data_IF_125698714259
#
_entry.id   IF_125698714259
#
_cell.length_a   1.000
_cell.length_b   1.000
_cell.length_c   1.000
_cell.angle_alpha   90.00
_cell.angle_beta   90.00
_cell.angle_gamma   90.00
#
_symmetry.space_group_name_H-M   'P 1'
#
loop_
_entity.id
_entity.type
_entity.pdbx_description
1 polymer ?
#
# COMPACT_ATOMS: atom_id res chain seq x y z
N UNK A 1 10.20 -29.05 24.26
CA UNK A 1 9.56 -28.34 23.24
C UNK A 1 10.32 -27.80 22.20
N UNK A 2 10.35 -28.36 21.17
CA UNK A 2 11.15 -27.78 20.10
C UNK A 2 10.64 -26.76 19.13
N UNK A 3 10.95 -25.50 18.43
CA UNK A 3 10.32 -25.17 17.59
C UNK A 3 10.31 -25.72 16.55
N UNK A 4 9.59 -26.10 16.07
CA UNK A 4 9.58 -26.61 14.47
C UNK A 4 9.65 -24.78 13.24
N UNK A 5 10.62 -25.16 12.82
CA UNK A 5 10.81 -23.72 11.97
C UNK A 5 10.52 -24.41 10.58
N UNK A 6 9.89 -23.84 9.85
CA UNK A 6 9.90 -23.98 8.08
C UNK A 6 10.91 -23.90 7.75
N UNK A 7 10.85 -24.93 6.42
CA UNK A 7 12.08 -25.11 5.75
C UNK A 7 12.25 -23.13 5.09
N UNK A 8 13.89 -22.71 4.71
CA UNK A 8 13.72 -21.17 4.76
C UNK A 8 13.37 -19.83 5.53
N UNK A 9 13.22 -20.51 6.70
CA UNK A 9 12.85 -19.60 8.32
C UNK A 9 14.01 -20.21 9.27
N UNK A 10 14.51 -19.01 9.68
CA UNK A 10 15.36 -19.21 11.14
C UNK A 10 14.93 -18.66 12.16
N UNK A 11 15.70 -19.35 13.53
CA UNK A 11 15.21 -18.96 14.23
C UNK A 11 15.27 -17.46 14.87
N UNK A 12 14.22 -16.28 14.63
CA UNK A 12 14.08 -15.06 14.80
C UNK A 12 15.57 -14.80 14.30
N UNK A 13 15.54 -13.89 13.30
CA UNK A 13 16.86 -13.00 12.86
C UNK A 13 15.93 -11.70 12.92
N UNK A 14 16.72 -10.75 13.22
CA UNK A 14 16.35 -9.44 12.93
C UNK A 14 16.67 -9.09 11.63
N UNK A 15 15.67 -8.35 11.08
CA UNK A 15 15.82 -7.49 9.69
C UNK A 15 16.11 -6.44 10.02
N UNK A 16 16.96 -5.86 9.56
CA UNK A 16 16.56 -4.15 9.75
C UNK A 16 15.92 -3.50 8.41
N UNK A 17 14.75 -2.37 8.72
CA UNK A 17 14.36 -1.97 8.36
C UNK A 17 14.55 -0.83 7.06
N UNK A 18 14.94 -0.48 6.19
CA UNK A 18 15.74 0.63 5.68
C UNK A 18 14.20 1.47 4.61
N UNK A 19 14.55 2.64 5.53
CA UNK A 19 12.97 3.38 5.15
C UNK A 19 13.61 3.82 3.43
N UNK A 20 12.22 3.69 2.71
CA UNK A 20 12.39 4.40 1.44
C UNK A 20 11.94 5.97 1.74
N UNK A 21 12.66 6.86 1.80
CA UNK A 21 12.34 8.73 2.15
C UNK A 21 11.59 9.26 0.69
N UNK A 22 11.56 8.02 -0.67
CA UNK A 22 11.13 9.07 -1.95
C UNK A 22 9.63 8.46 -1.40
N UNK A 23 8.92 7.70 -0.47
CA UNK A 23 7.55 7.64 0.08
C UNK A 23 6.69 7.90 0.84
N UNK A 24 7.64 8.85 1.47
CA UNK A 24 7.23 9.91 3.15
C UNK A 24 5.85 11.04 2.72
N UNK A 25 5.07 10.56 3.26
CA UNK A 25 3.91 11.12 3.24
C UNK A 25 3.14 11.46 4.70
N UNK A 26 3.24 12.84 4.52
CA UNK A 26 2.25 13.22 5.72
C UNK A 26 0.83 12.50 5.92
N UNK A 27 0.70 12.01 7.32
CA UNK A 27 -0.67 11.34 7.93
C UNK A 27 -2.09 12.44 7.76
N UNK A 28 -2.83 12.66 6.98
CA UNK A 28 -3.86 13.18 7.50
C UNK A 28 -4.77 12.93 8.52
N UNK A 29 -4.99 12.33 9.01
CA UNK A 29 -5.24 11.29 10.31
C UNK A 29 -5.03 12.00 11.40
N UNK A 30 -3.50 12.16 11.38
CA UNK A 30 -3.05 12.71 13.12
C UNK A 30 -1.88 14.09 12.66
N UNK A 31 -2.29 14.83 13.04
CA UNK A 31 -0.77 15.64 13.05
C UNK A 31 0.53 15.90 13.42
N UNK A 32 1.23 16.05 12.54
CA UNK A 32 2.69 15.63 13.07
C UNK A 32 3.20 14.58 12.88
N UNK A 33 2.16 13.64 11.95
CA UNK A 33 2.88 12.34 11.73
C UNK A 33 3.03 11.92 9.97
N UNK A 34 4.34 10.81 9.81
CA UNK A 34 3.97 10.78 8.39
C UNK A 34 4.35 9.10 8.11
N UNK A 35 3.88 8.80 7.34
CA UNK A 35 4.61 7.45 6.91
C UNK A 35 4.99 7.20 6.02
N UNK A 36 5.85 5.98 5.85
CA UNK A 36 6.83 5.51 5.02
C UNK A 36 7.60 4.16 4.60
N UNK A 37 7.44 4.00 4.11
CA UNK A 37 7.80 2.40 3.16
C UNK A 37 9.30 2.22 3.59
N UNK A 38 9.68 1.09 2.93
CA UNK A 38 10.70 0.46 3.15
C UNK A 38 11.08 -0.97 2.91
N UNK A 39 12.18 -1.64 2.72
CA UNK A 39 12.55 -2.59 2.88
C UNK A 39 13.11 -3.21 3.86
N UNK A 40 12.61 -4.21 3.91
CA UNK A 40 13.58 -5.46 5.27
C UNK A 40 14.81 -5.64 4.35
N UNK A 41 15.98 -5.51 5.22
CA UNK A 41 17.41 -6.33 4.85
C UNK A 41 17.91 -7.21 5.59
N UNK A 42 19.00 -7.85 5.18
CA UNK A 42 19.59 -8.88 5.96
C UNK A 42 21.01 -7.74 6.65
N UNK A 43 21.26 -8.38 8.04
CA UNK A 43 21.60 -7.20 8.89
C UNK A 43 23.39 -7.19 8.34
N UNK A 44 23.93 -8.50 7.61
CA UNK A 44 24.91 -8.33 6.82
C UNK A 44 24.90 -8.70 5.11
N UNK A 45 26.03 -8.72 4.35
CA UNK A 45 25.65 -9.16 3.19
C UNK A 45 25.74 -10.89 2.95
N UNK A 46 24.89 -10.79 2.05
CA UNK A 46 24.80 -12.55 1.71
C UNK A 46 24.93 -13.05 0.97
N UNK A 47 24.90 -14.22 0.26
CA UNK A 47 25.06 -14.42 -1.43
C UNK A 47 23.72 -14.77 -1.71
N UNK A 48 23.31 -14.37 -3.23
CA UNK A 48 22.02 -15.02 -3.80
C UNK A 48 22.27 -15.63 -4.73
N UNK A 49 21.48 -16.17 -5.42
CA UNK A 49 21.56 -17.43 -6.00
C UNK A 49 22.14 -17.40 -7.16
N UNK A 50 22.78 -16.22 -7.78
CA UNK A 50 23.84 -15.85 -8.60
C UNK A 50 25.12 -15.84 -7.93
N UNK A 51 25.32 -15.88 -7.11
CA UNK A 51 26.76 -15.64 -6.35
C UNK A 51 27.07 -13.98 -6.41
N UNK A 52 26.44 -13.29 -5.78
CA UNK A 52 26.54 -11.55 -5.69
C UNK A 52 26.12 -12.16 -4.20
N UNK A 53 26.89 -10.47 -3.71
CA UNK A 53 26.37 -10.30 -2.49
C UNK A 53 25.23 -9.41 -2.30
N UNK A 54 24.62 -9.41 -1.43
CA UNK A 54 22.95 -8.77 -1.58
C UNK A 54 22.75 -8.60 0.35
N UNK A 55 22.12 -7.64 0.18
CA UNK A 55 21.47 -7.08 1.47
C UNK A 55 19.53 -7.68 1.56
N UNK A 56 19.56 -7.91 0.21
CA UNK A 56 18.12 -7.99 0.23
C UNK A 56 17.52 -9.10 0.79
N UNK A 57 16.69 -9.21 1.30
CA UNK A 57 15.53 -10.15 1.74
C UNK A 57 14.37 -10.63 1.17
N UNK A 58 14.48 -12.27 0.38
CA UNK A 58 13.64 -12.84 0.09
C UNK A 58 12.19 -12.75 -0.03
N UNK A 59 11.59 -12.69 1.45
CA UNK A 59 10.48 -12.61 1.84
C UNK A 59 10.24 -11.27 2.24
N UNK A 60 10.91 -10.34 1.63
CA UNK A 60 10.43 -8.86 2.11
C UNK A 60 9.45 -8.68 0.56
N UNK A 61 8.33 -8.04 1.00
CA UNK A 61 6.92 -8.04 -0.47
C UNK A 61 7.67 -6.71 -1.16
N UNK A 62 7.94 -5.51 -0.21
CA UNK A 62 8.23 -4.52 -1.62
C UNK A 62 9.78 -5.18 -2.08
N UNK A 63 10.63 -5.54 -2.05
CA UNK A 63 11.89 -6.00 -2.62
C UNK A 63 11.74 -7.06 -3.62
N UNK A 64 10.44 -8.05 -2.84
CA UNK A 64 9.95 -8.82 -4.32
C UNK A 64 9.72 -8.34 -5.30
N UNK A 65 8.18 -7.41 -5.06
CA UNK A 65 8.07 -6.59 -6.59
C UNK A 65 9.18 -5.67 -7.10
N UNK A 66 9.89 -5.35 -6.16
CA UNK A 66 10.97 -4.43 -7.19
C UNK A 66 11.59 -5.33 -7.80
N UNK A 67 12.24 -6.99 -7.39
CA UNK A 67 12.79 -7.32 -8.33
C UNK A 67 12.45 -8.43 -9.55
N UNK A 68 10.76 -8.50 -9.28
CA UNK A 68 9.85 -8.72 -10.82
C UNK A 68 9.74 -7.28 -11.65
N UNK A 69 9.51 -5.84 -11.09
CA UNK A 69 9.41 -5.34 -11.83
C UNK A 69 10.70 -4.70 -12.57
N UNK A 70 12.33 -5.34 -12.37
CA UNK A 70 13.54 -4.64 -12.43
C UNK A 70 13.67 -5.90 -13.50
N UNK A 71 12.75 -6.99 -13.32
CA UNK A 71 13.43 -8.38 -14.23
C UNK A 71 12.09 -8.07 -15.23
N UNK A 72 11.26 -7.32 -15.63
CA UNK A 72 10.13 -6.79 -16.73
C UNK A 72 10.73 -5.51 -17.64
N UNK A 73 11.54 -4.73 -16.57
CA UNK A 73 11.87 -3.67 -17.08
C UNK A 73 13.13 -3.98 -18.50
N UNK A 74 13.93 -4.92 -17.94
CA UNK A 74 14.82 -5.64 -18.82
C UNK A 74 13.94 -5.48 -20.36
N UNK A 75 12.78 -6.29 -20.68
CA UNK A 75 11.99 -7.15 -21.33
C UNK A 75 11.15 -5.85 -22.09
N UNK A 76 11.45 -4.09 -21.88
CA UNK A 76 10.80 -3.38 -22.62
C UNK A 76 9.19 -2.82 -22.65
N UNK A 77 9.18 -2.30 -21.35
CA UNK A 77 7.54 -1.81 -21.07
C UNK A 77 7.42 -1.61 -20.01
N UNK A 78 7.56 -0.02 -19.40
CA UNK A 78 7.51 0.49 -18.23
C UNK A 78 5.69 0.33 -18.53
N UNK A 79 5.31 -0.47 -17.38
CA UNK A 79 3.73 -0.41 -17.40
C UNK A 79 3.28 0.50 -15.98
N UNK A 80 2.46 1.53 -16.42
CA UNK A 80 1.80 2.11 -15.42
C UNK A 80 0.30 1.56 -14.90
N UNK A 81 0.46 1.32 -13.68
CA UNK A 81 -0.67 0.85 -12.92
C UNK A 81 -1.60 1.72 -12.15
N UNK A 82 -3.11 1.29 -12.62
CA UNK A 82 -3.71 2.50 -10.76
C UNK A 82 -3.69 1.46 -9.72
N UNK A 83 -3.97 2.40 -8.71
CA UNK A 83 -3.96 1.54 -7.29
C UNK A 83 -5.30 1.82 -7.02
N UNK A 84 -5.92 0.43 -6.69
CA UNK A 84 -7.70 0.46 -6.18
C UNK A 84 -7.87 0.09 -5.14
N UNK A 85 -8.41 0.80 -3.94
CA UNK A 85 -8.51 0.30 -2.80
C UNK A 85 -10.45 0.51 -2.83
N UNK A 86 -11.06 -0.93 -2.17
CA UNK A 86 -12.18 -1.09 -1.83
C UNK A 86 -12.40 -1.06 -0.14
N UNK A 87 -13.43 0.04 0.18
CA UNK A 87 -14.00 0.00 1.42
C UNK A 87 -15.36 0.00 1.41
N UNK A 88 -15.86 -1.02 2.16
CA UNK A 88 -17.40 -0.80 2.54
C UNK A 88 -17.70 0.07 3.21
N UNK A 89 -19.07 0.94 2.64
CA UNK A 89 -19.61 1.94 3.04
C UNK A 89 -20.97 1.64 3.03
N UNK A 90 -22.15 1.25 3.70
CA UNK A 90 -23.73 1.24 3.21
C UNK A 90 -24.32 2.02 2.46
N UNK A 91 -24.38 2.67 1.39
CA UNK A 91 -25.34 3.26 0.77
C UNK A 91 -25.78 3.11 -0.34
N UNK A 92 -27.17 3.12 -0.31
CA UNK A 92 -28.18 2.56 -1.97
C UNK A 92 -27.71 3.98 -2.52
N UNK A 93 -27.06 4.74 -3.71
CA UNK A 93 -26.46 5.74 -3.44
C UNK A 93 -26.47 6.55 -2.49
N UNK A 94 -25.29 7.75 -2.65
CA UNK A 94 -24.68 8.58 -2.07
C UNK A 94 -25.56 10.06 -2.41
N UNK A 95 -27.20 9.97 -1.40
CA UNK A 95 -27.71 11.41 -1.56
C UNK A 95 -26.71 12.80 -0.89
N UNK A 96 -26.49 13.47 -1.30
CA UNK A 96 -26.26 14.80 -0.80
C UNK A 96 -26.77 15.12 0.32
N UNK A 97 -25.43 15.20 1.62
CA UNK A 97 -25.99 15.40 2.75
C UNK A 97 -25.80 14.07 3.91
N UNK A 98 -25.98 12.92 3.35
CA UNK A 98 -25.85 11.58 3.79
C UNK A 98 -24.47 11.43 4.54
N UNK A 99 -24.75 10.67 5.42
CA UNK A 99 -23.16 10.41 6.64
C UNK A 99 -22.23 10.23 5.78
N UNK A 100 -22.08 8.86 4.51
CA UNK A 100 -21.36 8.38 3.86
C UNK A 100 -21.21 9.00 2.73
N UNK A 101 -21.80 10.03 2.26
CA UNK A 101 -21.41 11.46 1.40
C UNK A 101 -20.24 12.16 2.45
N UNK A 102 -20.42 12.32 3.25
CA UNK A 102 -19.56 13.07 4.30
C UNK A 102 -18.21 12.35 4.44
N UNK A 103 -18.31 11.22 4.85
CA UNK A 103 -17.08 10.47 5.05
C UNK A 103 -16.36 10.05 4.08
N UNK A 104 -16.66 9.92 2.38
CA UNK A 104 -16.06 10.17 1.63
C UNK A 104 -15.74 11.03 0.89
N UNK A 105 -15.90 12.27 1.38
CA UNK A 105 -15.50 13.33 1.27
C UNK A 105 -13.98 13.96 1.81
N UNK A 106 -14.20 13.53 2.95
CA UNK A 106 -12.86 13.04 3.56
C UNK A 106 -12.18 12.65 3.68
N UNK A 107 -12.20 11.08 2.80
CA UNK A 107 -11.29 10.46 2.42
C UNK A 107 -10.32 10.78 1.57
N UNK A 108 -11.04 11.28 0.26
CA UNK A 108 -10.99 12.09 -0.71
C UNK A 108 -9.86 13.35 -0.68
N UNK A 109 -10.57 14.23 -0.13
CA UNK A 109 -9.61 15.34 0.93
C UNK A 109 -8.20 14.99 1.64
N UNK A 110 -8.55 13.91 2.06
CA UNK A 110 -7.18 13.00 2.78
C UNK A 110 -6.08 12.48 1.97
N UNK A 111 -6.61 11.76 0.94
CA UNK A 111 -5.71 11.56 -0.26
C UNK A 111 -5.03 12.42 -1.07
N UNK A 112 -5.64 13.59 -1.40
CA UNK A 112 -5.80 15.02 -1.88
C UNK A 112 -4.56 15.48 -1.30
N UNK A 113 -4.32 15.73 -0.20
CA UNK A 113 -3.52 16.37 1.15
C UNK A 113 -2.12 15.84 1.11
N UNK A 114 -1.43 14.78 0.65
CA UNK A 114 -0.30 14.15 0.33
C UNK A 114 -0.29 13.65 -1.19
N UNK A 115 -0.76 14.63 -2.31
CA UNK A 115 -0.78 14.61 -3.32
C UNK A 115 -0.88 13.53 -4.39
N UNK A 116 -1.66 12.66 -3.59
CA UNK A 116 -2.39 11.31 -4.42
C UNK A 116 -3.13 11.26 -5.53
N UNK A 117 -2.72 11.63 -6.50
CA UNK A 117 -3.48 11.85 -7.69
C UNK A 117 -4.74 10.45 -7.97
N UNK A 118 -6.29 10.96 -7.27
CA UNK A 118 -7.56 10.45 -7.59
C UNK A 118 -8.05 10.88 -8.89
N UNK A 119 -8.09 9.83 -10.11
CA UNK A 119 -8.75 9.77 -10.88
C UNK A 119 -10.23 9.72 -11.16
N UNK A 120 -10.77 8.77 -10.06
CA UNK A 120 -12.12 8.23 -10.18
C UNK A 120 -12.34 7.31 -8.80
N UNK A 121 -13.74 7.69 -8.81
CA UNK A 121 -14.27 7.29 -7.14
C UNK A 121 -15.72 6.92 -7.47
N UNK A 122 -16.15 5.25 -7.43
CA UNK A 122 -17.44 5.26 -7.30
C UNK A 122 -18.17 4.51 -6.24
N UNK A 123 -19.33 4.71 -6.23
CA UNK A 123 -20.29 3.22 -5.50
C UNK A 123 -20.02 1.93 -6.40
N UNK A 124 -19.94 0.85 -5.83
CA UNK A 124 -20.16 -0.36 -6.73
C UNK A 124 -21.27 -1.33 -5.69
N UNK A 125 -22.14 -1.66 -6.09
CA UNK A 125 -23.11 -2.76 -5.58
C UNK A 125 -22.10 -3.74 -5.09
N UNK A 126 -22.67 -3.92 -3.44
CA UNK A 126 -22.80 -5.00 -3.02
C UNK A 126 -23.74 -6.20 -3.32
N UNK A 127 -23.26 -7.14 -2.41
CA UNK A 127 -24.88 -8.17 -2.29
C UNK A 127 -25.17 -8.10 -0.89
N UNK A 128 -26.03 -7.40 -0.40
CA UNK A 128 -27.05 -6.55 0.91
C UNK A 128 -27.45 -5.25 0.66
N UNK A 129 -27.91 -4.53 1.58
CA UNK A 129 -27.99 -3.36 2.16
C UNK A 129 -26.59 -2.49 1.97
N UNK A 130 -25.38 -3.35 1.69
CA UNK A 130 -23.87 -2.42 1.97
C UNK A 130 -23.91 -2.05 0.08
N UNK A 131 -22.81 -1.32 0.30
CA UNK A 131 -22.35 -0.92 -1.26
C UNK A 131 -20.78 -0.78 -0.68
N UNK A 132 -19.98 -0.93 -1.80
CA UNK A 132 -18.70 -0.86 -1.79
C UNK A 132 -18.28 0.94 -2.36
N UNK A 133 -17.07 1.03 -1.88
CA UNK A 133 -16.23 2.48 -2.93
C UNK A 133 -14.96 1.96 -3.06
N UNK A 134 -15.05 2.33 -4.17
CA UNK A 134 -13.84 2.58 -5.03
C UNK A 134 -13.32 3.73 -5.18
N UNK A 135 -11.84 3.77 -4.92
CA UNK A 135 -10.90 4.97 -5.28
C UNK A 135 -9.82 4.38 -6.04
N UNK A 136 -9.83 5.08 -7.42
CA UNK A 136 -8.94 4.82 -8.24
C UNK A 136 -7.77 5.80 -8.24
N UNK A 137 -6.53 5.53 -8.22
CA UNK A 137 -5.74 6.58 -8.06
C UNK A 137 -4.51 5.88 -9.19
N UNK A 138 -3.85 7.11 -9.57
CA UNK A 138 -2.65 6.90 -10.91
C UNK A 138 -2.86 7.75 -12.14
N UNK A 139 -2.23 7.79 -13.52
CA UNK A 139 -1.13 6.26 -13.54
C UNK A 139 -0.07 6.30 -12.27
N UNK A 140 0.97 5.37 -11.90
CA UNK A 140 2.09 5.41 -11.11
C UNK A 140 2.30 4.18 -11.89
N UNK A 141 4.21 4.33 -10.89
CA UNK A 141 4.83 2.93 -11.64
C UNK A 141 4.38 1.70 -10.91
N UNK A 142 4.89 0.50 -10.59
CA UNK A 142 4.25 -1.06 -10.22
C UNK A 142 4.46 -0.21 -8.85
N UNK A 143 6.08 -0.39 -8.67
CA UNK A 143 6.16 -0.17 -7.17
C UNK A 143 5.90 1.05 -6.25
N UNK A 144 5.56 2.44 -7.19
CA UNK A 144 4.74 3.28 -6.39
C UNK A 144 2.94 3.16 -6.05
N UNK A 145 2.62 2.22 -7.61
CA UNK A 145 1.25 1.86 -6.92
C UNK A 145 1.21 1.11 -5.91
N UNK A 146 2.01 0.01 -5.79
CA UNK A 146 1.83 -0.33 -4.04
C UNK A 146 1.31 0.52 -2.95
N UNK A 147 2.88 1.02 -3.09
CA UNK A 147 2.78 2.06 -1.33
C UNK A 147 1.68 3.33 -1.58
N UNK A 148 1.16 3.76 -2.75
CA UNK A 148 0.03 4.46 -2.98
C UNK A 148 -1.20 3.49 -2.03
N UNK A 149 -1.24 2.19 -2.51
CA UNK A 149 -2.41 1.20 -2.51
C UNK A 149 -2.33 1.09 -0.65
N UNK A 150 -0.98 0.83 -0.30
CA UNK A 150 -0.85 0.56 1.11
C UNK A 150 -1.17 1.71 1.91
N UNK A 151 -0.95 3.24 1.76
CA UNK A 151 -1.04 4.71 2.05
C UNK A 151 -2.68 4.66 2.21
N UNK A 152 -3.21 4.74 1.12
CA UNK A 152 -4.73 4.95 0.81
C UNK A 152 -5.41 3.80 1.66
N UNK A 153 -5.24 2.76 1.88
CA UNK A 153 -6.00 1.56 2.89
C UNK A 153 -5.62 2.42 4.31
N UNK A 154 -4.37 2.48 4.43
CA UNK A 154 -3.96 2.81 6.22
C UNK A 154 -4.94 4.45 6.02
N UNK A 155 -5.03 5.03 5.26
CA UNK A 155 -5.54 6.64 5.55
C UNK A 155 -7.45 5.97 5.60
N UNK A 156 -7.58 5.02 4.61
CA UNK A 156 -9.23 4.99 5.16
C UNK A 156 -9.45 4.17 6.37
N UNK A 157 -8.41 3.10 6.69
CA UNK A 157 -9.02 3.10 8.17
C UNK A 157 -8.55 3.83 9.67
N UNK A 158 -7.99 4.30 9.43
CA UNK A 158 -7.41 5.35 10.46
C UNK A 158 -8.12 6.80 10.62
N UNK A 159 -9.11 6.61 9.08
CA UNK A 159 -9.89 8.32 9.62
C UNK A 159 -10.56 7.44 10.52
N UNK A 160 -10.97 8.46 11.36
CA UNK A 160 -12.02 7.68 12.59
C UNK A 160 -13.37 7.16 12.72
N UNK A 161 -13.34 6.10 12.93
CA UNK A 161 -14.56 5.65 12.54
C UNK A 161 -15.59 6.19 13.07
N UNK A 162 -16.97 7.02 12.52
CA UNK A 162 -17.93 7.78 13.28
C UNK A 162 -18.38 6.68 14.15
N UNK A 163 -18.83 7.22 15.50
CA UNK A 163 -19.53 6.39 16.63
C UNK A 163 -20.66 7.54 17.13
#
# INVERSE_FOLDING_TARGET
MGVVIADEFNAIGEYPYAPDLSTLRLCPYEEGHTSVSGCFQEKAPVLDADGNLTVAVNFCPRSTLQRVVESISWSASKLLVEASNISTMASSGLPSGAVESRVKGEILESLLKPEIEVTMHHPKAAQGQHTWYVVVSGPWLQLQAADVLIYTRETIVMLPSWS
#
